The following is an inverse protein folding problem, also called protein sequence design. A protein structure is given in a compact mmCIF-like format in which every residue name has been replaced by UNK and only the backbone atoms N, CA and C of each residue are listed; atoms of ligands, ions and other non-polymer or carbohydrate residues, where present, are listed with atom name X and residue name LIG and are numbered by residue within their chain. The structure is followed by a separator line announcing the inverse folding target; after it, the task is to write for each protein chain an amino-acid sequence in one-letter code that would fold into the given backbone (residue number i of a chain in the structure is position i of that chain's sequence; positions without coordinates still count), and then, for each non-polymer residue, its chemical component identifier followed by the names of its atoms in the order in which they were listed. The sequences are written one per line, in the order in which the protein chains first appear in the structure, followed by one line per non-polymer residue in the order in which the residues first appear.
data_IF_352295150393
#
_entry.id   IF_352295150393
#
_cell.length_a   1.000
_cell.length_b   1.000
_cell.length_c   1.000
_cell.angle_alpha   90.00
_cell.angle_beta   90.00
_cell.angle_gamma   90.00
#
_symmetry.space_group_name_H-M   'P 1'
#
loop_
_entity.id
_entity.type
_entity.pdbx_description
1 polymer ?
#
# COMPACT_ATOMS: atom_id res chain seq x y z
N UNK A 1 8.82 -2.78 25.68
CA UNK A 1 8.92 -3.30 24.51
C UNK A 1 7.69 -3.43 23.85
N UNK A 2 6.50 -2.79 24.65
CA UNK A 2 5.19 -3.10 24.05
C UNK A 2 4.71 -2.20 23.06
N UNK A 3 5.49 -0.76 23.23
CA UNK A 3 5.51 -0.05 22.08
C UNK A 3 5.98 -0.01 20.48
N UNK A 4 7.27 -0.73 20.42
CA UNK A 4 7.83 -1.13 19.36
C UNK A 4 7.13 -1.79 18.78
N UNK A 5 6.42 -3.00 19.19
CA UNK A 5 5.55 -4.01 17.94
C UNK A 5 4.32 -2.94 17.05
N UNK A 6 3.85 -2.16 18.07
CA UNK A 6 2.59 -1.52 16.87
C UNK A 6 3.48 -0.56 16.13
N UNK A 7 4.46 0.33 16.80
CA UNK A 7 5.25 1.02 15.55
C UNK A 7 5.93 0.54 14.47
N UNK A 8 6.13 -0.27 14.68
CA UNK A 8 6.92 -1.32 13.49
C UNK A 8 5.61 -2.20 12.49
N UNK A 9 3.89 -2.45 12.80
CA UNK A 9 3.48 -2.87 12.15
C UNK A 9 2.76 -1.94 11.58
N UNK A 10 2.24 -0.62 11.97
CA UNK A 10 1.76 0.09 11.78
C UNK A 10 2.87 1.26 10.33
N UNK A 11 4.01 0.70 10.20
CA UNK A 11 4.95 1.19 9.62
C UNK A 11 5.02 0.25 8.33
N UNK A 12 5.22 -1.27 8.71
CA UNK A 12 4.91 -2.27 7.78
C UNK A 12 3.80 -2.22 6.41
N UNK A 13 2.56 -1.98 7.42
CA UNK A 13 1.48 -1.64 7.06
C UNK A 13 1.41 -0.45 5.86
N UNK A 14 1.41 0.83 6.48
CA UNK A 14 1.94 2.25 5.82
C UNK A 14 3.14 2.00 4.15
N UNK A 15 4.19 1.32 4.56
CA UNK A 15 5.30 0.95 3.58
C UNK A 15 4.36 0.30 2.59
N UNK A 16 3.57 -0.76 2.93
CA UNK A 16 2.67 -2.28 2.17
C UNK A 16 1.26 -1.33 1.11
N UNK A 17 1.06 -0.98 2.09
CA UNK A 17 -0.06 -0.16 1.26
C UNK A 17 0.27 1.56 0.25
N UNK A 18 1.06 2.00 1.16
CA UNK A 18 2.02 3.17 0.34
C UNK A 18 2.70 2.61 -1.23
N UNK A 19 3.40 1.49 -0.90
CA UNK A 19 4.10 1.77 -2.25
C UNK A 19 2.95 0.70 -3.39
N UNK A 20 2.09 -0.29 -2.99
CA UNK A 20 0.94 -0.47 -3.76
C UNK A 20 0.18 0.54 -4.45
N UNK A 21 -0.62 1.18 -3.93
CA UNK A 21 -1.25 2.80 -4.21
C UNK A 21 -0.67 3.71 -5.08
N UNK A 22 0.51 3.74 -4.52
CA UNK A 22 1.73 4.70 -5.16
C UNK A 22 2.10 3.93 -6.81
N UNK A 23 2.17 2.62 -6.71
CA UNK A 23 2.30 2.52 -7.89
C UNK A 23 1.15 2.19 -8.98
N UNK A 24 0.02 2.28 -8.59
CA UNK A 24 -1.05 2.91 -9.43
C UNK A 24 -1.41 3.78 -9.85
N UNK A 25 -1.00 4.92 -8.95
CA UNK A 25 -0.93 6.50 -8.52
C UNK A 25 -0.11 6.91 -9.80
N UNK A 26 0.98 6.51 -9.97
CA UNK A 26 2.13 6.86 -10.87
C UNK A 26 2.35 6.84 -11.92
N UNK A 27 2.15 5.06 -12.31
CA UNK A 27 2.91 4.23 -13.28
C UNK A 27 1.47 3.67 -14.42
N UNK A 28 0.54 3.23 -13.63
CA UNK A 28 -1.01 2.28 -13.61
C UNK A 28 -1.95 3.27 -13.37
N UNK A 29 -2.30 4.72 -13.54
CA UNK A 29 -3.57 5.37 -13.26
C UNK A 29 -4.52 5.09 -14.04
N UNK A 30 -4.88 4.37 -14.91
CA UNK A 30 -5.74 3.90 -15.41
C UNK A 30 -6.71 2.67 -14.97
N UNK A 31 -6.26 1.71 -14.36
CA UNK A 31 -6.28 0.40 -13.79
C UNK A 31 -7.49 0.86 -12.36
N UNK A 32 -6.76 2.08 -11.78
CA UNK A 32 -7.25 3.21 -10.35
C UNK A 32 -8.85 3.38 -10.99
N UNK A 33 -9.37 3.41 -12.06
CA UNK A 33 -10.41 3.77 -12.84
C UNK A 33 -11.70 2.93 -12.99
N UNK A 34 -10.60 1.85 -13.83
CA UNK A 34 -10.89 0.99 -14.61
C UNK A 34 -11.58 -1.02 -13.69
N UNK A 35 -10.57 -0.55 -12.71
CA UNK A 35 -10.75 -1.75 -11.69
C UNK A 35 -9.63 -1.63 -10.59
N UNK A 36 -10.51 -0.63 -9.51
CA UNK A 36 -10.27 -0.10 -8.58
C UNK A 36 -10.06 -1.54 -7.82
N UNK A 37 -10.59 -2.77 -7.59
CA UNK A 37 -9.84 -3.75 -6.76
C UNK A 37 -8.85 -4.50 -7.07
N UNK A 38 -8.44 -4.61 -8.28
CA UNK A 38 -7.16 -5.22 -8.68
C UNK A 38 -6.18 -4.43 -7.88
N UNK A 39 -6.23 -3.03 -7.86
CA UNK A 39 -5.57 -1.82 -7.02
C UNK A 39 -4.58 -2.85 -5.93
N UNK A 40 -5.87 -3.30 -5.09
CA UNK A 40 -5.28 -3.64 -3.57
C UNK A 40 -5.57 -5.12 -3.27
N UNK A 41 -5.92 -5.85 -4.15
CA UNK A 41 -5.97 -7.60 -4.34
C UNK A 41 -4.78 -8.23 -5.11
N UNK A 42 -4.08 -9.08 -4.77
CA UNK A 42 -3.12 -9.46 -6.08
C UNK A 42 -3.70 -10.71 -6.97
N UNK A 43 -5.47 -10.71 -6.90
CA UNK A 43 -6.24 -11.33 -8.28
C UNK A 43 -7.12 -10.44 -8.80
N UNK A 44 -7.05 -10.84 -10.23
CA UNK A 44 -7.97 -10.36 -10.93
C UNK A 44 -9.30 -10.97 -10.95
N UNK A 45 -10.24 -9.91 -10.82
CA UNK A 45 -11.87 -10.89 -10.51
C UNK A 45 -12.69 -11.16 -11.93
N UNK A 46 -12.28 -10.55 -13.38
CA UNK A 46 -12.81 -10.49 -14.52
C UNK A 46 -11.85 -10.51 -15.47
N UNK A 47 -11.58 -12.20 -15.99
CA UNK A 47 -11.76 -13.61 -15.17
C UNK A 47 -10.90 -13.94 -13.99
N UNK A 48 -11.44 -14.55 -13.54
CA UNK A 48 -10.29 -14.89 -12.05
C UNK A 48 -8.87 -15.23 -12.10
N UNK A 49 -7.92 -14.27 -11.93
CA UNK A 49 -6.65 -14.83 -12.43
C UNK A 49 -5.97 -14.66 -10.91
N UNK A 50 -4.84 -15.44 -10.82
CA UNK A 50 -3.54 -15.08 -9.73
C UNK A 50 -2.34 -14.51 -10.53
N UNK A 51 -2.40 -12.46 -10.24
CA UNK A 51 -1.28 -11.78 -10.81
C UNK A 51 -0.67 -11.47 -9.63
N UNK A 52 -0.96 -11.46 -8.63
CA UNK A 52 0.29 -11.53 -7.41
C UNK A 52 0.79 -10.11 -6.87
N UNK A 53 1.24 -9.75 -5.85
CA UNK A 53 1.44 -8.38 -5.79
C UNK A 53 2.62 -7.91 -6.99
N UNK A 54 2.50 -7.68 -7.86
CA UNK A 54 3.80 -7.13 -8.75
C UNK A 54 3.45 -5.81 -9.32
N UNK A 55 4.27 -4.94 -8.84
CA UNK A 55 4.10 -3.24 -8.91
C UNK A 55 3.88 -2.97 -7.38
N UNK A 56 5.05 -2.65 -7.12
CA UNK A 56 5.35 -1.86 -6.04
C UNK A 56 6.12 -0.81 -6.04
N UNK A 57 5.78 0.82 -5.70
CA UNK A 57 6.56 2.02 -5.89
C UNK A 57 7.08 2.44 -4.67
N UNK A 58 8.52 2.60 -4.59
CA UNK A 58 9.35 3.18 -3.56
C UNK A 58 8.99 4.33 -3.27
N UNK A 59 8.63 5.03 -4.28
CA UNK A 59 8.49 6.44 -3.61
C UNK A 59 6.98 6.75 -2.68
N UNK A 60 5.94 5.49 -3.51
CA UNK A 60 4.50 5.72 -2.81
C UNK A 60 4.87 4.58 -1.26
N UNK A 61 5.98 3.68 -1.12
CA UNK A 61 5.88 3.50 -0.12
C UNK A 61 6.80 4.48 1.16
N UNK A 62 8.25 5.26 0.50
CA UNK A 62 8.10 6.20 1.25
C UNK A 62 6.71 7.18 2.24
N UNK A 63 6.09 7.59 1.01
CA UNK A 63 5.42 8.08 1.53
C UNK A 63 4.20 7.84 2.40
N UNK A 64 3.98 6.17 2.05
CA UNK A 64 3.02 6.11 3.28
C UNK A 64 3.72 5.60 4.16
N UNK A 65 5.04 5.56 4.60
CA UNK A 65 5.63 5.41 5.81
C UNK A 65 5.57 7.06 6.63
N UNK A 66 5.74 7.53 5.76
CA UNK A 66 5.52 9.20 6.65
C UNK A 66 4.54 9.56 7.30
N UNK A 67 3.25 9.30 6.44
CA UNK A 67 2.10 9.41 6.64
C UNK A 67 1.75 8.48 7.75
N UNK A 68 1.91 7.00 8.02
CA UNK A 68 2.01 5.99 8.82
C UNK A 68 2.80 6.72 10.71
N UNK A 69 4.15 7.03 9.98
CA UNK A 69 4.82 8.09 11.36
C UNK A 69 4.13 9.20 12.32
N UNK A 70 3.45 9.73 11.23
CA UNK A 70 2.77 11.04 11.40
C UNK A 70 1.15 10.67 12.61
N UNK A 71 0.46 9.63 11.82
CA UNK A 71 -0.42 9.42 12.61
C UNK A 71 -0.32 8.13 13.95
N UNK A 72 1.21 7.80 14.03
CA UNK A 72 1.24 6.82 15.11
C UNK A 72 1.76 7.80 16.28
N UNK A 73 2.76 9.19 16.05
CA UNK A 73 2.66 10.00 16.57
C UNK A 73 1.90 10.53 17.37
N UNK A 74 0.47 11.23 16.78
CA UNK A 74 -0.70 11.58 17.38
C UNK A 74 -1.63 11.05 18.15
N UNK A 75 -1.16 9.37 18.40
CA UNK A 75 -1.89 8.37 18.79
C UNK A 75 -1.40 8.01 19.64
N UNK A 76 0.32 8.08 20.23
CA UNK A 76 0.86 7.68 21.41
C UNK A 76 0.77 8.58 22.52
#
# INVERSE_FOLDING_TARGET
MDKLDPLFMYTVIGCLAGARIGHYLFYETEVLFNDPLHVLLPFSLDPFEWTGFAGMASHGAALGIIIAMFFIVENI
#
